data_IF_421537897450
#
_entry.id   IF_421537897450
#
_cell.length_a   1.000
_cell.length_b   1.000
_cell.length_c   1.000
_cell.angle_alpha   90.00
_cell.angle_beta   90.00
_cell.angle_gamma   90.00
#
_symmetry.space_group_name_H-M   'P 1'
#
loop_
_entity.id
_entity.type
_entity.pdbx_description
1 polymer ?
#
# COMPACT_ATOMS: atom_id res chain seq x y z
N UNK A 1 1.29 10.16 -33.90
CA UNK A 1 0.66 9.02 -33.60
C UNK A 1 0.11 8.88 -31.62
N UNK A 2 -0.85 9.14 -31.52
CA UNK A 2 -1.82 9.22 -30.31
C UNK A 2 -1.88 7.68 -29.66
N UNK A 3 -0.77 7.41 -28.85
CA UNK A 3 -1.00 6.61 -28.19
C UNK A 3 -1.89 6.50 -27.64
N UNK A 4 -2.88 5.50 -27.83
CA UNK A 4 -4.48 5.19 -26.86
C UNK A 4 -3.77 4.08 -26.07
N UNK A 5 -3.68 5.10 -24.82
CA UNK A 5 -3.62 4.34 -23.57
C UNK A 5 -4.84 3.81 -23.07
N UNK A 6 -5.14 2.93 -23.67
CA UNK A 6 -6.40 1.99 -22.90
C UNK A 6 -6.52 2.82 -21.11
N UNK A 7 -7.94 3.27 -21.16
CA UNK A 7 -8.02 3.59 -18.94
C UNK A 7 -8.16 2.39 -18.46
N UNK A 8 -7.96 2.15 -17.35
CA UNK A 8 -8.06 0.68 -16.65
C UNK A 8 -9.89 1.48 -16.12
N UNK A 9 -10.60 0.62 -16.40
CA UNK A 9 -11.65 0.95 -15.53
C UNK A 9 -11.78 0.29 -14.12
N UNK A 10 -12.63 0.98 -13.65
CA UNK A 10 -12.98 0.21 -11.94
C UNK A 10 -12.85 -1.55 -11.46
N UNK A 11 -13.43 -2.02 -12.95
CA UNK A 11 -13.98 -3.36 -12.76
C UNK A 11 -12.95 -4.15 -12.92
N UNK A 12 -12.22 -3.45 -13.75
CA UNK A 12 -10.52 -4.20 -13.87
C UNK A 12 -9.62 -4.21 -12.94
N UNK A 13 -9.59 -2.59 -12.64
CA UNK A 13 -9.35 -3.15 -10.78
C UNK A 13 -9.26 -3.57 -10.41
N UNK A 14 -10.08 -3.45 -9.92
CA UNK A 14 -11.05 -4.68 -9.36
C UNK A 14 -10.57 -6.03 -8.84
N UNK A 15 -10.86 -6.78 -9.91
CA UNK A 15 -10.48 -7.56 -10.92
C UNK A 15 -9.23 -8.20 -10.41
N UNK A 16 -8.39 -6.82 -10.88
CA UNK A 16 -6.88 -7.48 -10.49
C UNK A 16 -6.80 -7.51 -9.60
N UNK A 17 -6.96 -6.54 -8.56
CA UNK A 17 -6.81 -6.99 -7.02
C UNK A 17 -7.58 -8.17 -6.40
N UNK A 18 -8.67 -8.10 -6.63
CA UNK A 18 -9.13 -9.71 -6.14
C UNK A 18 -8.31 -10.61 -7.39
N UNK A 19 -7.66 -10.85 -8.37
CA UNK A 19 -6.75 -11.78 -9.24
C UNK A 19 -5.96 -12.00 -7.95
N UNK A 20 -4.78 -10.98 -7.13
CA UNK A 20 -4.02 -11.18 -6.72
C UNK A 20 -4.12 -11.47 -4.61
N UNK A 21 -5.64 -11.43 -5.01
CA UNK A 21 -5.49 -12.20 -3.51
C UNK A 21 -5.92 -13.26 -3.55
N UNK A 22 -6.62 -13.93 -4.48
CA UNK A 22 -7.27 -15.18 -5.10
C UNK A 22 -5.66 -15.81 -5.32
N UNK A 23 -4.80 -15.57 -5.42
CA UNK A 23 -3.52 -16.46 -5.58
C UNK A 23 -2.96 -16.51 -4.44
N UNK A 24 -2.77 -15.47 -3.52
CA UNK A 24 -2.41 -15.82 -2.32
C UNK A 24 -3.22 -16.03 -1.34
N UNK A 25 -4.47 -16.38 -1.33
CA UNK A 25 -5.37 -16.86 -0.39
C UNK A 25 -5.04 -18.39 -0.56
N UNK A 26 -4.54 -19.08 -1.91
CA UNK A 26 -4.49 -20.66 -2.24
C UNK A 26 -3.13 -20.68 -1.95
N UNK A 27 -2.54 -19.97 -1.44
CA UNK A 27 -0.77 -20.37 -1.08
C UNK A 27 -0.76 -20.06 -0.03
N UNK A 28 -1.25 -19.36 0.83
CA UNK A 28 -1.03 -18.91 2.03
C UNK A 28 -2.17 -19.04 3.44
N UNK A 29 -1.88 -18.90 4.09
CA UNK A 29 -2.99 -18.75 5.08
C UNK A 29 -3.98 -17.15 5.83
N UNK A 30 -4.83 -17.29 5.78
CA UNK A 30 -5.69 -15.83 5.61
C UNK A 30 -5.13 -14.64 6.09
N UNK A 31 -4.56 -14.95 7.78
CA UNK A 31 -3.88 -13.66 8.08
C UNK A 31 -2.59 -13.07 6.87
N UNK A 32 -2.30 -13.93 6.73
CA UNK A 32 -0.57 -14.08 6.18
C UNK A 32 -0.91 -13.35 5.03
N UNK A 33 -1.88 -13.78 4.39
CA UNK A 33 -1.96 -13.51 3.15
C UNK A 33 -2.22 -11.97 2.71
N UNK A 34 -2.66 -11.25 3.81
CA UNK A 34 -3.22 -10.24 4.07
C UNK A 34 -1.91 -9.25 4.33
N UNK A 35 -1.32 -9.91 5.39
CA UNK A 35 -0.04 -8.99 5.46
C UNK A 35 1.01 -9.41 4.41
N UNK A 36 1.04 -10.12 3.29
CA UNK A 36 1.86 -10.47 2.33
C UNK A 36 1.50 -9.37 1.03
N UNK A 37 -0.36 -9.17 0.69
CA UNK A 37 -0.54 -8.22 0.19
C UNK A 37 0.04 -6.54 0.33
N UNK A 38 -0.08 -6.39 2.28
CA UNK A 38 0.02 -5.19 2.27
C UNK A 38 0.95 -4.67 2.35
N UNK A 39 2.37 -5.01 2.19
CA UNK A 39 3.39 -4.81 2.04
C UNK A 39 4.45 -4.77 0.80
N UNK A 40 3.21 -5.56 -0.27
CA UNK A 40 3.65 -5.52 -1.53
C UNK A 40 2.87 -4.11 -2.22
N UNK A 41 1.66 -3.96 -1.93
CA UNK A 41 0.77 -2.78 -2.08
C UNK A 41 1.32 -1.33 -1.85
N UNK A 42 2.11 -1.27 -0.72
CA UNK A 42 3.22 -0.20 0.08
C UNK A 42 3.77 -0.18 -0.89
N UNK A 43 4.58 -0.79 -1.13
CA UNK A 43 5.91 -0.82 -1.79
C UNK A 43 5.78 -0.05 -3.30
N UNK A 44 4.65 -0.98 -3.90
CA UNK A 44 3.79 -0.84 -5.16
C UNK A 44 3.47 0.73 -5.47
N UNK A 45 2.43 1.42 -4.19
CA UNK A 45 2.16 2.57 -4.08
C UNK A 45 2.94 3.85 -3.90
N UNK A 46 3.77 3.43 -2.82
CA UNK A 46 5.53 4.19 -2.55
C UNK A 46 6.11 5.10 -3.41
N UNK A 47 5.79 4.01 -4.46
CA UNK A 47 6.97 3.87 -5.82
C UNK A 47 5.84 5.03 -6.88
N UNK A 48 4.79 4.74 -6.87
CA UNK A 48 3.85 5.15 -8.05
C UNK A 48 4.26 7.06 -7.45
N UNK A 49 4.04 7.42 -5.91
CA UNK A 49 3.99 8.46 -5.26
C UNK A 49 5.44 9.15 -5.03
N UNK A 50 6.66 8.51 -5.36
CA UNK A 50 7.84 8.96 -5.63
C UNK A 50 7.86 9.20 -7.04
N UNK A 51 7.81 8.39 -7.58
CA UNK A 51 7.78 8.98 -9.20
C UNK A 51 6.38 9.93 -9.42
N UNK A 52 5.77 10.43 -8.76
CA UNK A 52 4.96 11.53 -9.05
C UNK A 52 5.99 12.86 -8.59
N UNK A 53 6.50 12.72 -7.30
CA UNK A 53 7.25 13.61 -6.67
C UNK A 53 8.15 14.08 -7.32
N UNK A 54 8.79 12.96 -8.17
CA UNK A 54 9.95 12.79 -9.33
C UNK A 54 9.99 14.15 -10.21
N UNK A 55 8.49 13.51 -10.83
CA UNK A 55 8.50 14.52 -12.15
C UNK A 55 7.60 16.03 -11.79
N UNK A 56 7.27 16.43 -10.89
CA UNK A 56 6.81 17.27 -10.02
C UNK A 56 7.91 18.60 -9.69
N UNK A 57 8.86 17.74 -9.10
CA UNK A 57 10.38 18.24 -8.51
C UNK A 57 11.22 18.66 -10.40
N UNK A 58 11.04 17.56 -10.91
CA UNK A 58 11.83 18.23 -12.42
C UNK A 58 10.58 19.63 -12.79
N UNK A 59 9.67 19.43 -12.90
CA UNK A 59 8.49 20.25 -13.60
C UNK A 59 8.96 21.76 -13.05
N UNK A 60 9.20 21.79 -11.41
CA UNK A 60 9.86 22.71 -10.90
C UNK A 60 11.26 23.45 -10.94
N UNK A 61 12.17 22.82 -11.71
CA UNK A 61 13.20 22.63 -12.00
C UNK A 61 13.98 22.32 -10.61
N UNK A 62 13.49 21.47 -9.54
CA UNK A 62 13.76 21.08 -8.45
C UNK A 62 14.51 19.66 -8.30
N UNK A 63 15.30 19.12 -7.54
CA UNK A 63 15.63 17.95 -7.48
C UNK A 63 15.16 17.26 -6.41
N UNK A 64 14.36 15.72 -6.47
CA UNK A 64 13.70 14.83 -5.66
C UNK A 64 14.89 14.03 -5.51
N UNK A 65 14.97 13.71 -4.51
CA UNK A 65 15.89 12.38 -3.65
C UNK A 65 15.07 11.34 -3.25
N UNK A 66 15.05 10.51 -3.65
CA UNK A 66 13.87 9.48 -3.57
C UNK A 66 14.30 8.92 -2.28
N UNK A 67 13.65 8.66 -1.06
CA UNK A 67 13.72 8.07 0.14
C UNK A 67 13.54 6.10 -0.16
N UNK A 68 13.23 5.88 -1.46
CA UNK A 68 13.97 4.48 -1.54
C UNK A 68 14.41 4.20 -2.63
N UNK A 69 16.27 4.54 -2.67
CA UNK A 69 16.53 4.35 -4.25
C UNK A 69 16.90 2.87 -4.41
N UNK A 70 17.06 2.99 -5.88
CA UNK A 70 17.78 2.00 -6.44
C UNK A 70 18.77 1.46 -5.63
N UNK A 71 18.72 -0.28 -5.87
CA UNK A 71 17.99 -1.05 -6.97
C UNK A 71 16.98 -1.60 -5.87
N UNK A 72 16.47 -1.00 -4.76
CA UNK A 72 15.67 -1.25 -3.72
C UNK A 72 13.85 -0.95 -4.36
N UNK A 73 13.73 -0.05 -5.35
CA UNK A 73 12.36 0.80 -6.05
C UNK A 73 11.79 -0.56 -6.00
N UNK A 74 10.10 -0.57 -6.14
CA UNK A 74 9.44 -1.97 -6.69
C UNK A 74 9.72 -1.63 -8.13
N UNK A 75 9.81 -0.89 -9.17
CA UNK A 75 9.95 -0.94 -10.28
C UNK A 75 11.17 -1.73 -10.78
N UNK A 76 12.14 -1.45 -9.48
CA UNK A 76 13.57 -1.96 -10.10
C UNK A 76 13.92 -3.40 -10.00
N UNK A 77 12.95 -4.30 -9.12
CA UNK A 77 12.79 -5.65 -8.99
C UNK A 77 12.20 -6.60 -9.20
N UNK A 78 10.34 -6.07 -9.98
CA UNK A 78 9.54 -6.85 -10.03
C UNK A 78 9.61 -7.04 -11.79
N UNK A 79 10.56 -6.36 -12.51
CA UNK A 79 10.18 -7.08 -13.83
C UNK A 79 11.70 -7.86 -14.33
N UNK A 80 12.66 -7.63 -13.32
CA UNK A 80 13.36 -8.94 -13.45
C UNK A 80 13.36 -10.05 -13.70
N UNK A 81 14.34 -10.53 -14.29
CA UNK A 81 14.00 -12.27 -15.26
C UNK A 81 14.74 -13.05 -13.71
N UNK A 82 14.09 -13.41 -12.03
CA UNK A 82 14.44 -13.63 -11.05
C UNK A 82 14.46 -15.42 -11.38
N UNK A 83 15.43 -16.12 -10.31
CA UNK A 83 15.07 -17.30 -10.45
C UNK A 83 14.06 -17.36 -8.99
N UNK A 84 13.49 -18.35 -8.97
CA UNK A 84 12.93 -18.28 -7.61
C UNK A 84 13.46 -17.93 -6.20
N UNK A 85 14.47 -19.06 -5.88
CA UNK A 85 15.21 -19.02 -5.13
C UNK A 85 16.26 -17.28 -4.67
N UNK A 86 16.45 -16.87 -5.69
CA UNK A 86 16.91 -15.53 -5.59
C UNK A 86 16.18 -14.12 -5.54
N UNK A 87 14.69 -14.65 -5.96
CA UNK A 87 13.63 -13.30 -5.89
C UNK A 87 13.57 -13.87 -4.15
N UNK A 88 13.43 -14.82 -3.86
CA UNK A 88 13.12 -14.48 -2.21
C UNK A 88 13.91 -14.57 -0.91
N UNK A 89 15.09 -14.31 -1.65
CA UNK A 89 16.64 -14.30 -0.63
C UNK A 89 16.76 -13.00 -0.92
N UNK A 90 16.50 -11.92 -2.33
CA UNK A 90 16.40 -10.73 -2.29
C UNK A 90 15.54 -9.91 -1.81
N UNK A 91 14.44 -10.70 -1.27
CA UNK A 91 13.09 -9.81 -0.62
C UNK A 91 13.83 -9.78 1.02
N UNK A 92 14.16 -11.32 1.44
CA UNK A 92 14.13 -11.62 2.65
C UNK A 92 15.66 -10.88 3.46
N UNK A 93 16.60 -10.99 2.89
CA UNK A 93 17.82 -10.59 2.94
C UNK A 93 18.21 -9.11 2.34
N UNK A 94 17.69 -9.13 1.56
CA UNK A 94 18.53 -7.51 0.79
C UNK A 94 17.52 -6.10 1.42
N UNK A 95 16.37 -6.76 0.55
CA UNK A 95 15.22 -5.30 0.76
C UNK A 95 14.69 -5.43 2.04
N UNK A 96 14.16 -6.26 2.78
CA UNK A 96 13.55 -6.18 3.86
C UNK A 96 14.48 -5.30 5.07
N UNK A 97 16.07 -5.99 5.35
CA UNK A 97 17.04 -5.33 6.13
C UNK A 97 17.12 -3.98 5.78
N UNK A 98 16.95 -4.16 4.72
CA UNK A 98 17.56 -2.10 3.95
C UNK A 98 16.26 -1.26 4.48
N UNK A 99 15.24 -1.48 3.94
CA UNK A 99 14.04 -0.68 4.80
C UNK A 99 13.72 -0.93 6.18
N UNK A 100 13.83 -1.44 6.77
CA UNK A 100 14.26 -1.78 8.24
C UNK A 100 15.05 -0.52 8.67
N UNK A 101 16.27 -0.34 7.95
CA UNK A 101 17.31 0.45 8.74
C UNK A 101 17.63 1.64 7.64
N UNK A 102 16.28 2.82 6.80
CA UNK A 102 16.30 3.66 6.48
C UNK A 102 16.39 4.30 7.39
N UNK A 103 16.95 5.43 7.30
CA UNK A 103 17.42 7.03 8.22
C UNK A 103 17.54 8.35 7.40
N UNK A 104 17.24 9.74 7.85
CA UNK A 104 16.99 10.79 7.65
C UNK A 104 16.06 11.15 7.46
N UNK A 105 14.95 11.08 8.81
CA UNK A 105 14.09 11.84 9.22
C UNK A 105 12.90 11.15 8.27
N UNK A 106 11.43 11.73 9.00
CA UNK A 106 10.09 11.96 8.54
C UNK A 106 9.75 10.22 8.00
N UNK A 107 9.71 10.38 6.61
CA UNK A 107 8.88 9.17 5.74
C UNK A 107 9.92 7.94 6.20
N UNK A 108 11.38 8.09 6.45
CA UNK A 108 12.60 7.03 5.84
C UNK A 108 12.28 6.13 7.54
N UNK A 109 11.94 7.21 8.63
CA UNK A 109 12.38 6.83 9.91
C UNK A 109 10.89 5.51 9.64
N UNK A 110 9.07 6.56 9.56
CA UNK A 110 8.64 5.59 9.40
C UNK A 110 8.27 4.29 8.44
N UNK A 111 8.81 4.52 7.08
CA UNK A 111 9.10 3.18 6.51
C UNK A 111 9.98 2.03 7.34
N UNK A 112 10.87 2.58 8.03
CA UNK A 112 12.08 1.85 8.58
C UNK A 112 10.66 0.99 10.49
N UNK A 113 10.47 1.66 10.46
CA UNK A 113 9.49 1.43 11.78
C UNK A 113 8.61 0.31 11.10
N UNK A 114 8.08 0.58 10.39
CA UNK A 114 7.09 -0.64 9.51
C UNK A 114 8.13 -1.80 8.92
N UNK A 115 8.75 -2.05 9.08
CA UNK A 115 9.57 -2.88 8.34
C UNK A 115 10.78 -3.28 9.30
N UNK A 116 10.77 -3.06 10.22
CA UNK A 116 11.27 -3.46 11.42
C UNK A 116 10.85 -4.20 12.79
N UNK A 117 9.39 -4.30 12.21
CA UNK A 117 8.54 -5.01 13.25
C UNK A 117 8.36 -6.47 12.67
N UNK A 118 8.33 -7.30 13.34
CA UNK A 118 8.11 -8.92 13.01
C UNK A 118 7.11 -9.73 12.57
N UNK A 119 6.06 -8.75 12.54
CA UNK A 119 5.09 -8.82 11.69
C UNK A 119 5.04 -8.80 10.36
N UNK A 120 5.49 -7.84 9.60
CA UNK A 120 5.97 -7.76 8.29
C UNK A 120 6.81 -8.61 7.89
N UNK A 121 6.52 -9.55 7.36
CA UNK A 121 7.16 -10.96 7.08
C UNK A 121 6.66 -11.61 5.33
N UNK A 122 7.65 -12.06 4.25
CA UNK A 122 7.53 -12.55 3.68
C UNK A 122 6.85 -14.22 3.52
N UNK A 123 5.58 -14.15 3.40
CA UNK A 123 5.17 -15.76 3.43
C UNK A 123 5.31 -16.99 2.59
N UNK A 124 4.86 -15.89 1.16
CA UNK A 124 5.56 -16.70 -0.13
C UNK A 124 6.95 -17.49 -0.22
N UNK A 125 7.09 -18.76 -0.66
CA UNK A 125 8.17 -19.48 -0.11
C UNK A 125 8.26 -19.51 -1.79
N UNK A 126 7.64 -19.80 -2.84
CA UNK A 126 7.70 -19.56 -4.30
C UNK A 126 7.84 -18.09 -4.87
N UNK A 127 8.79 -17.86 -5.34
CA UNK A 127 9.91 -16.72 -5.93
C UNK A 127 8.71 -16.80 -7.40
N UNK A 128 8.35 -17.78 -8.20
CA UNK A 128 7.66 -17.55 -8.98
C UNK A 128 6.61 -17.06 -9.16
N UNK A 129 5.65 -17.61 -7.94
CA UNK A 129 4.55 -16.97 -7.31
C UNK A 129 4.68 -15.77 -6.77
N UNK A 130 4.98 -15.22 -6.13
CA UNK A 130 5.56 -14.02 -5.64
C UNK A 130 5.57 -12.89 -6.72
N UNK A 131 6.36 -13.33 -7.81
CA UNK A 131 6.23 -12.59 -9.55
C UNK A 131 5.21 -12.55 -9.72
N UNK A 132 4.33 -13.40 -10.26
CA UNK A 132 3.05 -13.84 -10.53
C UNK A 132 2.10 -12.59 -9.52
N UNK A 133 2.06 -12.64 -8.36
CA UNK A 133 1.44 -11.29 -7.75
C UNK A 133 1.91 -10.08 -7.87
N UNK A 134 3.66 -9.75 -7.56
CA UNK A 134 3.63 -8.89 -7.98
C UNK A 134 3.76 -7.99 -9.81
N UNK A 135 3.65 -8.59 -10.18
CA UNK A 135 3.38 -8.20 -11.78
C UNK A 135 2.02 -7.77 -11.29
N UNK A 136 0.90 -8.25 -11.04
CA UNK A 136 -0.54 -8.36 -11.34
C UNK A 136 -1.02 -7.16 -10.33
N UNK A 137 -0.39 -6.60 -9.40
CA UNK A 137 0.07 -5.42 -8.61
C UNK A 137 0.56 -4.45 -9.29
N UNK A 138 1.78 -4.53 -10.06
CA UNK A 138 2.35 -3.97 -10.68
C UNK A 138 1.41 -2.91 -11.94
N UNK A 139 0.21 -4.05 -12.48
CA UNK A 139 -0.27 -3.44 -13.43
C UNK A 139 -1.72 -2.71 -12.95
N UNK A 140 -1.90 -2.45 -11.25
CA UNK A 140 -2.71 -1.93 -10.78
C UNK A 140 -1.91 0.02 -11.21
N UNK A 141 -2.53 0.72 -11.74
CA UNK A 141 -2.40 1.69 -12.05
C UNK A 141 -3.30 2.67 -11.28
N UNK A 142 -2.67 3.85 -10.27
CA UNK A 142 -3.60 4.47 -9.88
C UNK A 142 -3.38 6.11 -10.38
N UNK A 143 -4.56 6.71 -10.99
CA UNK A 143 -4.47 7.80 -11.86
C UNK A 143 -5.09 9.20 -11.23
N UNK A 144 -6.16 8.80 -10.48
CA UNK A 144 -6.99 9.42 -9.47
C UNK A 144 -6.93 9.13 -8.32
N UNK A 145 -7.67 10.57 -7.62
CA UNK A 145 -7.77 10.10 -5.80
C UNK A 145 -8.49 8.92 -5.28
N UNK A 146 -9.74 9.05 -6.66
CA UNK A 146 -10.81 8.04 -6.31
C UNK A 146 -10.44 6.52 -6.54
N UNK A 147 -9.28 6.39 -7.63
CA UNK A 147 -8.40 4.38 -7.75
C UNK A 147 -8.14 4.09 -6.54
N UNK A 148 -7.68 5.28 -5.75
CA UNK A 148 -7.07 5.05 -4.63
C UNK A 148 -8.37 4.78 -3.51
N UNK A 149 -9.29 5.71 -3.06
CA UNK A 149 -10.40 5.29 -2.46
C UNK A 149 -10.97 3.82 -2.89
N UNK A 150 -10.92 3.39 -3.77
CA UNK A 150 -11.61 1.76 -4.61
C UNK A 150 -10.86 1.09 -3.95
N UNK A 151 -9.60 1.21 -3.92
CA UNK A 151 -8.48 0.18 -3.64
C UNK A 151 -8.35 0.24 -2.03
N UNK A 152 -8.22 1.26 -1.31
CA UNK A 152 -8.13 1.50 0.09
C UNK A 152 -9.75 0.90 0.53
N UNK A 153 -11.17 0.62 0.23
CA UNK A 153 -12.60 0.48 0.15
C UNK A 153 -12.21 -1.45 0.18
N UNK A 154 -11.84 -1.82 -0.90
CA UNK A 154 -11.30 -3.00 -1.11
C UNK A 154 -10.51 -3.55 -0.22
N UNK A 155 -9.17 -3.27 0.00
CA UNK A 155 -8.46 -3.53 1.16
C UNK A 155 -9.10 -3.35 2.67
N UNK A 156 -9.80 -2.53 2.78
CA UNK A 156 -11.15 -2.54 3.86
C UNK A 156 -11.84 -3.88 4.40
N UNK A 157 -12.92 -4.56 2.72
CA UNK A 157 -13.00 -5.28 2.56
C UNK A 157 -12.62 -6.96 3.31
N UNK A 158 -10.98 -6.69 2.92
CA UNK A 158 -10.33 -7.92 3.87
C UNK A 158 -10.12 -8.17 5.33
N UNK A 159 -10.43 -6.76 6.26
CA UNK A 159 -9.66 -6.40 6.97
C UNK A 159 -10.79 -7.25 8.15
N UNK A 160 -12.19 -7.18 7.83
CA UNK A 160 -13.28 -8.22 8.70
C UNK A 160 -12.49 -9.99 8.56
N UNK A 161 -11.80 -10.55 7.27
CA UNK A 161 -10.94 -11.75 7.11
C UNK A 161 -9.82 -11.65 8.12
N UNK A 162 -9.08 -10.58 8.50
CA UNK A 162 -8.18 -10.74 9.76
C UNK A 162 -8.87 -11.03 11.13
N UNK A 163 -9.88 -10.57 11.40
CA UNK A 163 -10.60 -10.51 12.31
C UNK A 163 -11.74 -11.81 12.82
N UNK A 164 -11.82 -12.51 11.90
CA UNK A 164 -12.66 -13.64 11.51
C UNK A 164 -12.18 -15.21 12.42
N UNK A 165 -10.55 -15.04 12.38
CA UNK A 165 -9.66 -15.74 12.69
C UNK A 165 -9.05 -15.96 14.23
N UNK A 166 -10.07 -14.65 15.14
CA UNK A 166 -9.78 -13.88 16.33
C UNK A 166 -10.91 -14.02 16.76
N UNK A 167 -12.04 -13.96 16.91
CA UNK A 167 -13.11 -12.97 17.77
C UNK A 167 -13.49 -11.76 16.99
N UNK A 168 -12.66 -10.90 16.73
CA UNK A 168 -12.15 -9.42 16.57
C UNK A 168 -12.64 -8.73 15.40
N UNK A 169 -13.54 -9.11 14.46
CA UNK A 169 -13.40 -8.81 12.97
C UNK A 169 -14.11 -6.99 12.97
N UNK A 170 -15.08 -6.96 14.48
CA UNK A 170 -15.47 -5.29 14.43
C UNK A 170 -14.89 -4.65 14.91
N UNK A 171 -13.39 -4.88 15.48
CA UNK A 171 -12.82 -3.82 16.20
C UNK A 171 -11.87 -2.98 15.93
N UNK A 172 -11.43 -2.57 14.47
CA UNK A 172 -10.78 -2.04 13.92
C UNK A 172 -11.75 -1.32 12.42
N UNK A 173 -13.17 -1.50 12.58
CA UNK A 173 -13.29 -0.61 11.31
C UNK A 173 -14.64 0.05 11.48
N UNK A 174 -14.87 1.39 10.72
CA UNK A 174 -16.00 2.25 11.22
C UNK A 174 -16.64 2.49 10.05
N UNK A 175 -17.93 2.07 9.24
CA UNK A 175 -18.11 2.68 8.17
C UNK A 175 -17.77 3.90 7.64
N UNK A 176 -17.61 3.67 6.02
CA UNK A 176 -16.96 4.81 5.67
C UNK A 176 -18.35 6.34 6.14
N UNK A 177 -19.17 6.02 5.92
CA UNK A 177 -20.78 6.88 5.69
C UNK A 177 -20.85 7.63 7.13
N UNK A 178 -20.54 6.30 7.76
CA UNK A 178 -20.43 7.07 9.70
C UNK A 178 -19.53 8.22 9.99
N UNK A 179 -18.16 7.70 9.40
CA UNK A 179 -16.51 8.72 9.47
C UNK A 179 -17.52 9.99 8.94
N UNK A 180 -17.55 9.54 8.15
CA UNK A 180 -17.72 11.12 6.92
C UNK A 180 -19.22 12.31 7.80
N UNK A 181 -20.32 11.45 7.75
CA UNK A 181 -21.24 12.01 8.48
C UNK A 181 -20.29 12.93 9.85
N UNK A 182 -19.64 11.88 11.06
CA UNK A 182 -19.24 12.43 12.10
C UNK A 182 -18.60 13.89 11.91
N UNK A 183 -17.01 13.56 10.91
CA UNK A 183 -16.70 14.69 9.75
C UNK A 183 -16.91 15.64 9.91
N UNK A 184 -18.13 15.49 9.00
CA UNK A 184 -18.53 16.73 8.63
C UNK A 184 -19.40 17.47 9.98
N UNK A 185 -19.85 16.62 10.71
CA UNK A 185 -20.66 17.58 12.35
C UNK A 185 -19.77 18.16 13.01
N UNK A 186 -18.74 17.93 13.20
CA UNK A 186 -17.28 17.97 14.02
C UNK A 186 -16.47 19.27 13.13
N UNK A 187 -16.58 19.56 11.63
CA UNK A 187 -15.78 20.16 10.98
C UNK A 187 -14.57 20.88 11.30
N UNK A 188 -13.65 20.31 11.45
CA UNK A 188 -12.54 20.08 12.13
C UNK A 188 -11.35 21.44 11.35
N UNK A 189 -11.08 21.86 11.55
CA UNK A 189 -10.03 23.02 10.96
C UNK A 189 -8.82 23.41 10.97
N UNK A 190 -8.08 23.50 10.02
CA UNK A 190 -6.78 24.12 9.81
C UNK A 190 -6.17 24.38 11.29
N UNK A 191 -4.67 24.26 11.64
CA UNK A 191 -4.68 24.70 12.99
C UNK A 191 -4.82 23.42 14.37
N UNK A 192 -6.25 23.01 14.09
CA UNK A 192 -6.64 21.92 15.29
C UNK A 192 -5.91 20.97 15.55
N UNK A 193 -6.20 20.26 16.85
CA UNK A 193 -5.31 19.24 17.28
C UNK A 193 -6.50 18.03 17.39
N UNK A 194 -6.42 17.17 16.08
CA UNK A 194 -7.18 15.88 16.23
C UNK A 194 -6.28 14.94 16.73
N UNK A 195 -7.24 14.02 17.61
CA UNK A 195 -7.18 12.82 18.37
C UNK A 195 -7.54 11.75 17.81
N UNK A 196 -7.46 10.66 17.62
CA UNK A 196 -8.14 9.55 17.45
C UNK A 196 -7.50 8.04 18.49
N UNK A 197 -8.37 7.75 19.55
CA UNK A 197 -7.34 7.10 20.86
C UNK A 197 -7.76 5.75 20.24
N UNK A 198 -8.59 5.06 19.50
CA UNK A 198 -8.81 4.19 19.15
C UNK A 198 -8.92 3.68 17.51
N UNK A 199 -7.65 4.69 16.33
CA UNK A 199 -7.76 4.81 15.36
C UNK A 199 -8.17 3.60 14.43
N UNK A 200 -7.66 1.93 15.01
CA UNK A 200 -7.95 1.04 14.26
C UNK A 200 -7.43 1.38 12.50
N UNK A 201 -7.77 1.51 11.52
CA UNK A 201 -7.63 1.99 10.33
C UNK A 201 -7.42 3.14 10.07
N UNK A 202 -7.11 3.75 10.54
CA UNK A 202 -6.75 5.37 10.91
C UNK A 202 -8.07 6.06 10.23
N UNK A 203 -9.66 5.41 10.26
CA UNK A 203 -10.68 6.27 9.57
C UNK A 203 -10.82 7.49 9.75
N UNK A 204 -11.07 7.75 10.98
CA UNK A 204 -11.26 9.19 11.33
C UNK A 204 -10.39 10.23 11.12
N UNK A 205 -9.10 9.63 11.13
CA UNK A 205 -8.28 11.10 10.90
C UNK A 205 -7.88 11.07 9.13
N UNK A 206 -7.63 10.44 8.16
CA UNK A 206 -7.69 10.34 6.98
C UNK A 206 -8.94 11.17 6.40
N UNK A 207 -10.20 11.16 6.96
CA UNK A 207 -11.37 11.65 6.33
C UNK A 207 -11.43 13.22 7.11
N UNK A 208 -10.79 13.32 8.73
CA UNK A 208 -10.42 14.96 8.70
C UNK A 208 -9.48 15.53 8.24
N UNK A 209 -8.32 14.83 7.60
CA UNK A 209 -7.57 15.50 6.47
C UNK A 209 -7.91 16.17 5.49
N UNK A 210 -8.39 14.82 4.79
CA UNK A 210 -9.67 14.97 3.54
C UNK A 210 -10.67 16.58 3.58
N UNK A 211 -10.95 16.39 4.98
CA UNK A 211 -12.26 17.50 4.92
C UNK A 211 -11.44 18.98 5.08
N UNK A 212 -10.36 19.39 6.00
CA UNK A 212 -9.41 20.59 6.10
C UNK A 212 -8.93 20.70 5.01
N UNK A 213 -8.31 19.79 4.00
CA UNK A 213 -8.05 20.24 2.98
C UNK A 213 -9.09 20.85 1.57
N UNK A 214 -10.40 20.36 1.97
CA UNK A 214 -11.66 20.72 0.64
C UNK A 214 -12.01 22.27 0.70
#
# INVERSE_FOLDING_TARGET
>A
MRLEVLDMDRQTLKSKFKQACDLLRNEIASVNYIIQLSWMLFLKLYDDLEDERELKAKLKGETYQRNIPSPYRWKDWVHKDWRSEELIDFINNELFPFLSKLDGGGEKELIATIFSGKEIQNFLKDGYKLREVALLLDELKFRTREDIYVISALYEELLPEIGEMGKYAGEYYTPRPVIRLMVKIVNPKLGEIILDPFLGSAGFLIESYNHILR
#
